data_IF_182070205996
#
_entry.id   IF_182070205996
#
_cell.length_a   1.000
_cell.length_b   1.000
_cell.length_c   1.000
_cell.angle_alpha   90.00
_cell.angle_beta   90.00
_cell.angle_gamma   90.00
#
_symmetry.space_group_name_H-M   'P 1'
#
loop_
_entity.id
_entity.type
_entity.pdbx_description
1 polymer ?
#
# COMPACT_ATOMS: atom_id res chain seq x y z
N UNK A 1 25.23 -23.48 -39.95
CA UNK A 1 26.65 -23.81 -38.84
C UNK A 1 26.04 -23.87 -37.94
N UNK A 2 26.97 -24.71 -37.15
CA UNK A 2 26.50 -25.46 -36.12
C UNK A 2 26.91 -25.13 -34.93
N UNK A 3 26.22 -25.37 -33.89
CA UNK A 3 25.75 -24.53 -32.54
C UNK A 3 26.95 -25.16 -31.76
N UNK A 4 28.29 -24.11 -31.01
CA UNK A 4 28.60 -24.44 -29.60
C UNK A 4 27.82 -24.26 -28.64
N UNK A 5 27.21 -25.06 -27.62
CA UNK A 5 27.08 -24.74 -26.29
C UNK A 5 28.02 -25.52 -25.44
N UNK A 6 27.93 -24.14 -24.56
CA UNK A 6 29.27 -24.42 -23.54
C UNK A 6 28.59 -25.00 -22.21
N UNK A 7 28.31 -26.35 -21.72
CA UNK A 7 27.86 -26.19 -20.57
C UNK A 7 29.03 -26.47 -19.67
N UNK A 8 29.02 -25.69 -18.14
CA UNK A 8 29.89 -25.78 -16.95
C UNK A 8 29.14 -26.44 -16.06
N UNK A 9 29.31 -27.51 -15.37
CA UNK A 9 28.60 -28.20 -14.03
C UNK A 9 29.41 -27.37 -13.02
N UNK A 10 28.45 -26.72 -12.22
CA UNK A 10 29.03 -26.66 -11.15
C UNK A 10 27.84 -27.29 -10.13
N UNK A 11 28.96 -27.99 -9.14
CA UNK A 11 28.92 -29.24 -8.41
C UNK A 11 29.31 -28.92 -7.05
N UNK A 12 28.21 -28.73 -5.98
CA UNK A 12 28.25 -28.86 -4.97
C UNK A 12 28.71 -28.46 -3.70
N UNK A 13 27.91 -27.94 -2.42
CA UNK A 13 28.09 -28.61 -1.27
C UNK A 13 27.20 -27.41 -0.33
N UNK A 14 26.39 -28.28 0.25
CA UNK A 14 25.73 -28.20 1.49
C UNK A 14 26.33 -28.30 2.30
N UNK A 15 25.81 -27.01 3.50
CA UNK A 15 26.54 -26.94 5.44
C UNK A 15 25.91 -26.85 5.49
N UNK A 16 24.86 -27.77 6.33
CA UNK A 16 23.76 -27.60 7.18
C UNK A 16 24.31 -27.60 8.28
N UNK A 17 24.64 -26.80 9.34
CA UNK A 17 24.88 -26.36 10.87
C UNK A 17 23.81 -25.76 11.71
N UNK A 18 23.11 -27.22 12.25
CA UNK A 18 22.46 -26.72 13.40
C UNK A 18 23.39 -27.34 14.55
N UNK A 19 23.78 -26.81 15.60
CA UNK A 19 24.32 -26.82 16.38
C UNK A 19 23.67 -26.46 18.05
N UNK A 20 22.83 -27.54 18.57
CA UNK A 20 22.46 -27.38 19.77
C UNK A 20 23.42 -27.46 20.46
N UNK A 21 23.31 -26.70 21.70
CA UNK A 21 24.32 -27.03 22.81
C UNK A 21 23.21 -26.32 24.58
N UNK A 22 22.84 -27.61 24.43
CA UNK A 22 22.10 -27.55 26.10
C UNK A 22 23.59 -27.53 26.85
N UNK A 23 23.35 -26.60 28.12
CA UNK A 23 23.65 -27.30 28.98
C UNK A 23 23.73 -25.85 30.16
N UNK A 24 22.42 -25.33 31.07
CA UNK A 24 22.76 -25.60 32.43
C UNK A 24 21.39 -24.99 33.15
N UNK A 25 20.83 -26.40 33.78
CA UNK A 25 19.91 -25.72 35.09
C UNK A 25 20.16 -25.01 36.02
N UNK A 26 19.27 -24.34 36.59
CA UNK A 26 18.80 -23.81 38.06
C UNK A 26 16.96 -23.92 38.16
N UNK A 27 16.97 -25.60 38.88
CA UNK A 27 15.28 -25.67 39.30
C UNK A 27 15.55 -24.20 40.59
N UNK A 28 14.23 -23.97 41.26
CA UNK A 28 13.03 -24.49 41.35
C UNK A 28 12.02 -23.13 41.88
N UNK A 29 10.89 -23.62 41.10
CA UNK A 29 9.38 -24.65 41.63
C UNK A 29 8.35 -23.23 42.25
N UNK A 30 7.51 -23.21 41.53
CA UNK A 30 6.21 -23.48 42.35
C UNK A 30 5.28 -23.51 41.17
N UNK A 31 4.29 -24.62 41.66
CA UNK A 31 2.64 -25.08 41.26
C UNK A 31 1.49 -23.41 41.22
N UNK A 32 1.13 -22.92 40.73
CA UNK A 32 -0.49 -22.06 40.77
C UNK A 32 -0.87 -22.60 39.28
N UNK A 33 -1.72 -23.41 39.48
CA UNK A 33 -3.10 -23.72 38.72
C UNK A 33 -3.90 -22.11 38.85
N UNK A 34 -4.26 -21.62 37.70
CA UNK A 34 -5.11 -20.31 37.33
C UNK A 34 -5.32 -20.23 36.19
N UNK A 35 -6.92 -21.14 35.59
CA UNK A 35 -7.76 -20.40 35.29
C UNK A 35 -7.46 -20.18 33.64
N UNK A 36 -8.51 -21.22 33.43
CA UNK A 36 -8.80 -20.32 31.56
C UNK A 36 -9.46 -19.36 31.56
N UNK A 37 -8.60 -18.59 30.50
CA UNK A 37 -8.68 -17.65 30.07
C UNK A 37 -9.49 -18.10 28.28
N UNK A 38 -10.67 -18.32 28.49
CA UNK A 38 -11.39 -17.84 27.70
C UNK A 38 -11.00 -16.85 26.49
N UNK A 39 -10.54 -17.28 25.25
CA UNK A 39 -10.80 -16.27 24.32
C UNK A 39 -12.24 -15.81 23.84
N UNK A 40 -12.69 -14.76 24.13
CA UNK A 40 -13.31 -14.21 23.79
C UNK A 40 -13.69 -13.97 22.51
N UNK A 41 -14.11 -14.87 21.54
CA UNK A 41 -14.10 -14.40 20.36
C UNK A 41 -15.05 -13.39 20.19
N UNK A 42 -14.62 -12.56 20.18
CA UNK A 42 -15.84 -10.71 19.97
C UNK A 42 -16.16 -11.15 19.06
N UNK A 43 -17.39 -11.23 18.73
CA UNK A 43 -18.59 -11.27 18.07
C UNK A 43 -18.60 -10.45 16.65
N UNK A 44 -17.95 -10.85 15.74
CA UNK A 44 -16.87 -9.99 14.73
C UNK A 44 -17.80 -9.88 13.61
N UNK A 45 -18.87 -10.58 13.45
CA UNK A 45 -19.99 -10.04 12.32
C UNK A 45 -20.62 -9.40 11.73
N UNK A 46 -20.93 -8.41 12.70
CA UNK A 46 -21.81 -7.14 12.40
C UNK A 46 -20.81 -5.72 12.11
N UNK A 47 -20.10 -5.79 13.10
CA UNK A 47 -18.96 -4.62 13.00
C UNK A 47 -18.09 -4.60 11.35
N UNK A 48 -17.18 -5.90 11.42
CA UNK A 48 -16.90 -6.24 10.26
C UNK A 48 -16.96 -5.62 9.27
N UNK A 49 -18.48 -5.54 8.62
CA UNK A 49 -19.25 -5.70 7.25
C UNK A 49 -18.77 -3.80 7.24
N UNK A 50 -19.19 -2.63 8.03
CA UNK A 50 -18.75 -1.08 7.88
C UNK A 50 -17.60 -1.10 7.25
N UNK A 51 -16.43 -1.96 8.32
CA UNK A 51 -15.30 -1.42 7.72
C UNK A 51 -14.56 -2.52 6.31
N UNK A 52 -15.36 -3.65 5.69
CA UNK A 52 -15.42 -4.28 4.57
C UNK A 52 -15.72 -3.13 3.28
N UNK A 53 -17.35 -2.87 3.71
CA UNK A 53 -17.48 -1.73 2.81
C UNK A 53 -16.85 -0.80 2.87
N UNK A 54 -16.32 0.08 3.46
CA UNK A 54 -15.72 1.44 3.40
C UNK A 54 -15.14 1.21 2.56
N UNK A 55 -14.05 0.12 2.21
CA UNK A 55 -12.89 -0.37 1.74
C UNK A 55 -13.17 -0.53 0.53
N UNK A 56 -14.00 -1.81 0.05
CA UNK A 56 -14.98 -1.63 -1.04
C UNK A 56 -15.30 -0.48 -1.84
N UNK A 57 -15.84 -0.01 -0.73
CA UNK A 57 -16.28 1.78 -1.40
C UNK A 57 -15.66 2.67 -1.75
N UNK A 58 -14.19 2.43 -1.10
CA UNK A 58 -13.20 3.54 -1.84
C UNK A 58 -12.68 3.14 -2.77
N UNK A 59 -11.97 1.86 -3.12
CA UNK A 59 -11.69 1.48 -3.99
C UNK A 59 -12.40 1.59 -5.55
N UNK A 60 -13.74 1.28 -5.52
CA UNK A 60 -14.46 1.70 -6.76
C UNK A 60 -14.79 2.90 -7.28
N UNK A 61 -14.75 4.01 -5.78
CA UNK A 61 -14.87 5.54 -5.89
C UNK A 61 -13.55 5.82 -7.02
N UNK A 62 -12.43 4.93 -6.41
CA UNK A 62 -11.07 5.47 -7.19
C UNK A 62 -11.26 5.60 -8.13
N UNK A 63 -11.24 3.60 -8.97
CA UNK A 63 -11.50 3.15 -9.85
C UNK A 63 -12.33 4.45 -10.84
N UNK A 64 -13.59 4.48 -10.42
CA UNK A 64 -14.24 5.62 -11.17
C UNK A 64 -13.74 6.49 -11.31
N UNK A 65 -12.83 7.24 -10.40
CA UNK A 65 -12.88 9.10 -10.39
C UNK A 65 -11.09 8.93 -10.99
N UNK A 66 -10.47 8.31 -11.02
CA UNK A 66 -8.67 8.09 -11.41
C UNK A 66 -8.54 8.97 -12.42
N UNK A 67 -8.98 9.36 -13.39
CA UNK A 67 -8.86 9.92 -14.65
C UNK A 67 -9.36 11.24 -14.62
N UNK A 68 -10.02 11.51 -13.71
CA UNK A 68 -10.40 12.86 -13.17
C UNK A 68 -9.30 13.35 -12.03
N UNK A 69 -8.32 12.39 -11.19
CA UNK A 69 -8.21 12.70 -10.68
C UNK A 69 -6.11 12.92 -11.37
N UNK A 70 -5.95 12.48 -12.05
CA UNK A 70 -5.52 12.30 -13.19
C UNK A 70 -4.58 13.32 -14.13
N UNK A 71 -6.01 13.91 -13.99
CA UNK A 71 -6.07 15.11 -15.05
C UNK A 71 -5.10 16.65 -14.53
N UNK A 72 -5.26 16.58 -13.05
CA UNK A 72 -3.97 17.27 -12.44
C UNK A 72 -2.80 17.11 -12.50
N UNK A 73 -2.17 17.61 -13.38
CA UNK A 73 -0.68 17.52 -13.98
C UNK A 73 0.46 17.71 -12.64
N UNK A 74 0.68 17.24 -11.42
CA UNK A 74 1.31 17.33 -10.37
C UNK A 74 2.50 17.55 -10.49
N UNK A 75 2.89 16.25 -10.98
CA UNK A 75 4.38 16.27 -11.86
C UNK A 75 4.56 17.26 -13.35
N UNK A 76 5.61 18.33 -13.17
CA UNK A 76 5.80 18.95 -14.44
C UNK A 76 7.07 18.83 -15.10
N UNK A 77 7.61 19.13 -16.10
CA UNK A 77 8.92 18.86 -16.84
C UNK A 77 8.64 17.42 -17.77
N UNK A 78 9.54 17.05 -17.57
CA UNK A 78 10.05 15.87 -18.42
C UNK A 78 10.58 15.66 -19.83
N UNK A 79 10.68 15.05 -20.55
CA UNK A 79 11.31 14.81 -22.37
C UNK A 79 9.99 15.42 -22.91
N UNK A 80 9.04 15.18 -22.69
CA UNK A 80 7.80 15.30 -23.58
C UNK A 80 7.61 16.82 -23.62
N UNK A 81 8.18 17.75 -24.26
CA UNK A 81 7.87 19.10 -24.54
C UNK A 81 7.95 19.19 -26.03
N UNK A 82 6.69 20.47 -26.52
CA UNK A 82 7.28 20.53 -27.99
C UNK A 82 8.06 20.68 -28.59
N UNK A 83 8.24 20.51 -30.39
CA UNK A 83 8.84 20.16 -31.07
C UNK A 83 10.02 21.58 -30.77
N UNK A 84 10.17 22.13 -30.07
CA UNK A 84 11.14 23.66 -30.15
C UNK A 84 11.43 24.23 -28.72
N UNK A 85 10.73 22.91 -27.74
CA UNK A 85 11.08 23.13 -26.32
C UNK A 85 12.52 22.32 -25.79
N UNK A 86 13.13 23.18 -24.83
CA UNK A 86 14.18 21.64 -23.56
C UNK A 86 13.39 21.51 -23.10
N UNK A 87 13.69 20.39 -23.01
CA UNK A 87 13.21 19.43 -21.89
C UNK A 87 13.32 19.98 -20.34
N UNK A 88 12.40 20.36 -19.72
CA UNK A 88 12.73 20.27 -18.06
C UNK A 88 13.14 19.05 -17.27
N UNK A 89 13.44 19.91 -15.88
CA UNK A 89 13.90 18.72 -15.40
C UNK A 89 12.46 19.04 -14.23
N UNK A 90 12.41 17.27 -14.13
CA UNK A 90 10.91 17.05 -12.79
C UNK A 90 10.93 18.09 -11.97
N UNK A 91 9.89 18.63 -11.56
CA UNK A 91 9.19 19.50 -10.45
C UNK A 91 8.15 19.09 -10.30
N UNK A 92 7.46 19.75 -8.71
CA UNK A 92 6.22 19.70 -8.53
C UNK A 92 5.38 20.68 -8.80
N UNK A 93 4.28 20.41 -9.45
CA UNK A 93 3.43 21.70 -9.53
C UNK A 93 2.34 21.66 -8.45
N UNK A 94 2.48 22.02 -7.28
CA UNK A 94 1.82 22.20 -5.83
C UNK A 94 0.41 22.66 -5.96
N UNK A 95 0.17 24.04 -6.91
CA UNK A 95 -0.95 24.34 -7.54
C UNK A 95 -2.24 23.24 -7.60
N UNK A 96 -1.36 22.12 -8.45
CA UNK A 96 -2.09 21.13 -9.21
C UNK A 96 -2.09 20.08 -8.15
N UNK A 97 -1.31 20.21 -7.40
CA UNK A 97 -1.62 18.82 -6.20
C UNK A 97 -2.62 19.09 -5.10
N UNK A 98 -3.00 20.75 -4.59
CA UNK A 98 -3.78 21.27 -4.30
C UNK A 98 -5.03 21.21 -4.72
N UNK A 99 -5.53 20.98 -6.06
CA UNK A 99 -6.56 20.43 -6.49
C UNK A 99 -6.60 19.09 -6.25
N UNK A 100 -5.83 18.59 -6.43
CA UNK A 100 -5.88 16.60 -6.80
C UNK A 100 -6.11 16.37 -5.18
N UNK A 101 -5.72 17.09 -4.07
CA UNK A 101 -6.32 16.63 -2.55
C UNK A 101 -7.33 17.51 -2.16
N UNK A 102 -7.84 18.19 -2.97
CA UNK A 102 -8.96 18.73 -2.44
C UNK A 102 -10.33 17.27 -2.89
N UNK A 103 -9.79 17.01 -4.69
CA UNK A 103 -10.51 16.19 -4.94
C UNK A 103 -10.51 15.13 -4.39
N UNK A 104 -9.52 14.50 -3.68
CA UNK A 104 -9.69 13.48 -3.14
C UNK A 104 -10.39 13.32 -1.87
N UNK A 105 -10.70 14.61 -1.11
CA UNK A 105 -11.03 14.78 -0.26
C UNK A 105 -12.64 15.08 -0.25
N UNK A 106 -13.01 15.03 -1.39
CA UNK A 106 -14.81 15.65 -1.81
C UNK A 106 -14.90 13.89 -1.53
N UNK A 107 -14.15 13.35 -1.58
CA UNK A 107 -14.81 11.42 -1.47
C UNK A 107 -15.22 11.04 -0.28
N UNK A 108 -14.94 11.50 0.99
CA UNK A 108 -15.22 11.42 1.83
C UNK A 108 -14.95 10.01 2.77
N UNK A 109 -13.64 9.60 2.31
CA UNK A 109 -13.45 8.33 2.49
C UNK A 109 -12.16 8.19 3.87
N UNK A 110 -11.39 9.61 3.17
CA UNK A 110 -10.10 9.96 3.73
C UNK A 110 -10.22 10.44 5.04
N UNK A 111 -8.96 10.15 5.76
CA UNK A 111 -8.79 10.91 7.24
C UNK A 111 -7.81 12.23 6.85
N UNK A 112 -8.14 13.25 7.54
CA UNK A 112 -6.96 14.77 7.13
C UNK A 112 -5.49 14.32 7.15
N UNK A 113 -5.56 13.26 7.86
CA UNK A 113 -4.02 12.27 8.41
C UNK A 113 -3.44 12.09 7.34
N UNK A 114 -4.38 11.17 6.23
CA UNK A 114 -4.29 10.52 4.84
C UNK A 114 -3.72 11.70 4.29
N UNK A 115 -4.71 12.31 4.13
CA UNK A 115 -4.46 13.40 3.15
C UNK A 115 -3.57 14.50 3.24
N UNK A 116 -2.87 14.87 4.49
CA UNK A 116 -1.83 15.39 4.96
C UNK A 116 -0.30 14.53 4.58
N UNK A 117 -0.50 12.92 4.73
CA UNK A 117 0.69 12.11 4.31
C UNK A 117 0.46 11.94 2.63
N UNK A 118 -0.45 12.36 1.65
CA UNK A 118 -0.32 12.02 0.34
C UNK A 118 0.23 13.30 0.12
N UNK A 119 -0.29 14.63 0.62
CA UNK A 119 1.18 15.66 0.54
C UNK A 119 2.17 15.50 0.70
N UNK A 120 2.49 15.19 1.92
CA UNK A 120 3.57 15.03 2.24
C UNK A 120 4.69 14.23 1.06
N UNK A 121 4.43 13.22 0.46
CA UNK A 121 5.63 12.68 -1.01
C UNK A 121 5.20 13.48 -1.78
N UNK A 122 4.49 14.59 -2.34
CA UNK A 122 4.99 15.63 -3.19
C UNK A 122 6.08 16.68 -2.62
N UNK A 123 6.26 16.97 -1.39
CA UNK A 123 7.08 17.58 -0.45
C UNK A 123 8.24 16.94 -0.73
N UNK A 124 8.58 15.46 -0.46
CA UNK A 124 9.44 15.22 -0.39
C UNK A 124 9.93 14.57 -1.66
N UNK A 125 9.09 14.61 -2.68
CA UNK A 125 9.31 14.39 -4.36
C UNK A 125 9.65 15.78 -4.50
N UNK A 126 9.48 16.66 -4.84
CA UNK A 126 9.88 18.08 -5.11
C UNK A 126 11.07 18.39 -4.40
N UNK A 127 11.45 18.26 -2.88
CA UNK A 127 12.97 18.13 -2.26
C UNK A 127 13.32 17.14 -3.03
N UNK A 128 13.58 15.99 -3.43
CA UNK A 128 14.65 14.57 -4.68
C UNK A 128 14.79 15.25 -5.59
N UNK A 129 13.37 15.95 -6.86
CA UNK A 129 13.89 16.28 -7.95
C UNK A 129 15.09 17.37 -7.55
N UNK A 130 15.24 18.76 -6.88
CA UNK A 130 15.65 19.47 -6.64
C UNK A 130 17.30 18.96 -6.53
N UNK A 131 17.39 17.67 -5.79
CA UNK A 131 18.66 17.51 -5.87
C UNK A 131 19.44 16.35 -6.49
N UNK A 132 18.59 15.85 -7.28
CA UNK A 132 18.91 15.07 -8.19
C UNK A 132 17.94 15.48 -9.37
N UNK A 133 18.61 16.28 -10.01
CA UNK A 133 17.88 16.97 -11.71
C UNK A 133 17.79 16.16 -13.06
N UNK A 134 17.02 15.70 -12.91
CA UNK A 134 16.44 14.45 -14.11
C UNK A 134 15.03 14.86 -14.87
N UNK A 135 15.33 14.81 -16.37
CA UNK A 135 13.89 14.86 -17.52
C UNK A 135 14.34 13.92 -18.03
N UNK A 136 14.17 12.41 -17.63
CA UNK A 136 14.59 11.20 -18.93
C UNK A 136 13.66 10.14 -17.86
N UNK A 137 13.18 9.12 -18.78
CA UNK A 137 12.01 8.59 -17.87
C UNK A 137 11.07 8.37 -17.28
N UNK A 138 10.29 7.95 -16.24
CA UNK A 138 9.42 8.05 -15.75
C UNK A 138 10.13 8.75 -14.29
N UNK A 139 9.06 9.92 -13.87
CA UNK A 139 9.78 10.30 -12.43
C UNK A 139 9.91 9.36 -11.64
N UNK A 140 10.59 9.65 -10.31
CA UNK A 140 11.17 9.28 -9.32
C UNK A 140 9.51 9.26 -8.43
N UNK A 141 9.74 7.95 -7.70
CA UNK A 141 8.60 7.73 -7.32
C UNK A 141 6.76 8.26 -7.49
N UNK A 142 7.04 8.59 -8.56
CA UNK A 142 5.48 8.90 -9.11
C UNK A 142 5.41 8.30 -10.39
N UNK A 143 5.94 6.84 -10.62
CA UNK A 143 5.95 5.81 -11.82
C UNK A 143 4.97 5.09 -11.74
N UNK A 144 3.73 4.65 -10.60
CA UNK A 144 3.35 3.63 -9.95
C UNK A 144 1.81 4.38 -9.11
N UNK A 145 0.59 4.02 -9.78
CA UNK A 145 -0.23 4.15 -8.69
C UNK A 145 0.15 3.94 -7.48
N UNK A 146 0.04 5.16 -6.76
CA UNK A 146 0.03 5.14 -5.12
C UNK A 146 -1.22 4.38 -4.32
N UNK A 147 -2.33 4.17 -4.90
CA UNK A 147 -3.32 3.46 -4.03
C UNK A 147 -3.53 1.83 -4.62
N UNK A 148 -3.14 1.45 -5.78
CA UNK A 148 -3.03 0.09 -5.91
C UNK A 148 -1.42 -0.28 -5.96
N UNK A 149 -1.05 0.79 -5.69
CA UNK A 149 1.01 -0.08 -6.13
C UNK A 149 1.45 -0.57 -7.42
N UNK A 150 1.04 0.27 -8.33
CA UNK A 150 1.50 -0.71 -9.71
C UNK A 150 1.88 -0.04 -10.75
N UNK A 151 2.42 -0.09 -11.99
CA UNK A 151 2.32 0.58 -12.88
C UNK A 151 1.33 0.18 -14.56
N UNK A 152 0.73 -1.07 -13.96
CA UNK A 152 -0.45 -1.74 -14.76
C UNK A 152 -1.99 -1.84 -14.38
N UNK A 153 -2.58 -1.54 -15.28
CA UNK A 153 -3.83 -1.94 -15.06
C UNK A 153 -4.51 -2.40 -14.54
N UNK A 154 -5.56 -1.82 -13.12
CA UNK A 154 -5.83 -2.45 -12.05
C UNK A 154 -7.28 -2.22 -12.13
N UNK A 155 -8.00 -1.60 -12.83
CA UNK A 155 -9.22 -1.33 -13.27
C UNK A 155 -9.66 -2.87 -13.54
N UNK A 156 -9.24 -4.01 -14.32
CA UNK A 156 -9.59 -5.20 -14.07
C UNK A 156 -9.53 -5.96 -13.09
N UNK A 157 -9.16 -5.80 -11.86
CA UNK A 157 -9.41 -5.91 -10.03
C UNK A 157 -11.18 -5.58 -9.89
N UNK A 158 -11.62 -4.57 -10.38
CA UNK A 158 -13.10 -4.05 -10.21
C UNK A 158 -14.30 -5.24 -9.91
N UNK A 159 -13.98 -6.44 -10.39
CA UNK A 159 -14.66 -7.57 -10.21
C UNK A 159 -14.64 -8.42 -9.44
N UNK A 160 -13.27 -8.35 -8.69
CA UNK A 160 -12.44 -9.20 -7.45
C UNK A 160 -12.39 -8.23 -6.31
N UNK A 161 -12.87 -7.06 -6.41
CA UNK A 161 -12.74 -6.03 -5.14
C UNK A 161 -14.36 -6.68 -4.25
N UNK A 162 -15.28 -7.36 -4.96
CA UNK A 162 -16.54 -7.85 -4.83
C UNK A 162 -16.70 -9.39 -4.09
N UNK A 163 -15.76 -9.73 -4.36
CA UNK A 163 -15.55 -11.34 -4.49
C UNK A 163 -14.61 -12.01 -3.40
N UNK A 164 -13.23 -10.76 -3.59
CA UNK A 164 -12.18 -11.26 -2.82
C UNK A 164 -12.29 -10.91 -0.82
N UNK A 165 -11.27 -12.42 -0.62
CA UNK A 165 -11.36 -12.50 1.01
C UNK A 165 -11.10 -11.61 1.68
N UNK A 166 -11.64 -10.57 2.41
CA UNK A 166 -11.40 -9.95 3.39
C UNK A 166 -10.73 -10.48 4.92
N UNK A 167 -9.86 -10.28 5.65
CA UNK A 167 -9.80 -10.47 6.96
C UNK A 167 -10.06 -9.13 7.62
N UNK A 168 -10.45 -9.00 8.55
CA UNK A 168 -10.80 -7.70 9.47
C UNK A 168 -10.09 -7.76 11.19
N UNK A 169 -9.38 -7.25 11.09
CA UNK A 169 -8.53 -7.04 12.70
C UNK A 169 -8.98 -6.00 13.33
N UNK A 170 -10.14 -5.90 14.57
CA UNK A 170 -10.48 -4.85 15.35
C UNK A 170 -9.65 -4.48 16.39
N UNK A 171 -9.02 -2.89 16.56
CA UNK A 171 -7.81 -2.77 17.22
C UNK A 171 -8.80 -1.37 18.64
N UNK A 172 -9.36 -2.24 18.68
CA UNK A 172 -10.09 -1.47 20.08
C UNK A 172 -11.32 -0.72 19.43
N UNK A 173 -12.26 0.25 19.86
CA UNK A 173 -13.34 1.13 19.29
C UNK A 173 -12.98 1.98 18.38
N UNK A 174 -12.25 2.53 18.57
CA UNK A 174 -11.83 3.68 17.24
C UNK A 174 -10.94 3.07 16.19
N UNK A 175 -10.54 2.01 15.93
CA UNK A 175 -9.18 1.69 14.96
C UNK A 175 -9.19 0.71 14.34
N UNK A 176 -9.59 -0.14 13.12
CA UNK A 176 -9.16 -1.15 12.59
C UNK A 176 -8.54 -1.98 11.19
N UNK A 177 -7.96 -2.59 11.29
CA UNK A 177 -7.31 -2.93 9.76
C UNK A 177 -8.42 -4.21 9.16
N UNK A 178 -7.96 -3.53 7.60
CA UNK A 178 -8.29 -4.34 6.89
C UNK A 178 -7.66 -4.98 5.71
N UNK A 179 -7.60 -6.37 5.78
CA UNK A 179 -6.83 -7.12 4.74
C UNK A 179 -7.13 -7.75 3.94
N UNK A 180 -7.22 -7.91 2.29
CA UNK A 180 -7.42 -8.89 1.48
C UNK A 180 -6.34 -8.81 0.31
N UNK A 181 -6.71 -9.60 -0.46
CA UNK A 181 -5.68 -10.27 -1.64
C UNK A 181 -6.26 -9.78 -3.00
N UNK A 182 -5.90 -8.97 -3.74
CA UNK A 182 -6.76 -8.91 -5.50
C UNK A 182 -5.54 -9.40 -6.26
N UNK A 183 -6.59 -10.65 -6.79
CA UNK A 183 -5.66 -10.99 -7.77
C UNK A 183 -5.10 -10.74 -9.08
N UNK A 184 -5.43 -9.50 -10.08
CA UNK A 184 -4.78 -9.14 -10.99
C UNK A 184 -3.92 -8.52 -10.79
N UNK A 185 -4.05 -7.27 -9.84
CA UNK A 185 -2.65 -6.92 -9.51
C UNK A 185 -1.79 -7.48 -8.59
N UNK A 186 -2.07 -8.80 -7.94
CA UNK A 186 -1.21 -9.59 -7.74
C UNK A 186 -0.76 -8.55 -6.05
N UNK A 187 -1.79 -8.22 -5.65
CA UNK A 187 -0.74 -6.87 -4.25
C UNK A 187 -2.14 -7.93 -2.83
N UNK A 188 -1.35 -8.02 -1.97
CA UNK A 188 -2.23 -8.15 -0.69
C UNK A 188 -1.84 -6.53 -0.35
N UNK A 189 -3.27 -6.54 0.01
CA UNK A 189 -3.38 -4.79 0.79
C UNK A 189 -3.33 -5.38 2.45
N UNK A 190 -3.27 -3.80 3.45
CA UNK A 190 -3.74 -3.47 4.07
C UNK A 190 -4.39 -1.78 4.26
N UNK A 191 -5.81 -1.55 5.01
CA UNK A 191 -6.01 -0.48 5.09
C UNK A 191 -6.27 -0.17 7.05
N UNK A 192 -5.49 0.59 7.09
CA UNK A 192 -5.70 1.12 8.39
C UNK A 192 -6.58 1.98 8.66
N UNK A 193 -7.78 1.70 9.67
CA UNK A 193 -8.49 2.51 9.62
C UNK A 193 -9.51 3.04 10.95
N UNK A 194 -9.58 4.03 10.87
CA UNK A 194 -9.78 5.41 12.24
C UNK A 194 -11.37 5.50 12.16
N UNK A 195 -12.02 5.36 13.42
CA UNK A 195 -13.51 6.12 13.64
C UNK A 195 -13.36 7.63 14.14
N UNK A 196 -14.34 8.34 13.64
CA UNK A 196 -14.31 9.70 13.77
C UNK A 196 -15.93 10.23 13.90
N UNK A 197 -16.14 11.10 15.04
CA UNK A 197 -17.43 10.90 15.02
C UNK A 197 -18.69 9.92 14.32
N UNK A 198 -18.44 8.17 15.13
CA UNK A 198 -18.93 7.29 14.78
C UNK A 198 -19.04 6.49 13.07
N UNK A 199 -18.09 7.75 12.50
CA UNK A 199 -18.15 7.13 11.21
C UNK A 199 -16.42 6.73 11.18
N UNK A 200 -16.48 5.04 10.26
CA UNK A 200 -15.15 4.90 9.87
C UNK A 200 -14.61 5.60 8.57
N UNK A 201 -13.04 5.74 8.55
CA UNK A 201 -12.33 6.37 7.85
C UNK A 201 -11.01 5.53 7.69
N UNK A 202 -10.71 5.73 6.13
CA UNK A 202 -9.11 5.05 5.78
C UNK A 202 -7.94 6.06 6.20
N UNK A 203 -6.89 5.81 6.75
CA UNK A 203 -5.81 6.50 7.70
C UNK A 203 -4.74 6.36 6.91
N UNK A 204 -4.56 4.65 6.40
CA UNK A 204 -3.31 4.86 5.70
C UNK A 204 -3.54 3.27 4.83
N UNK A 205 -3.21 3.11 3.74
CA UNK A 205 -2.87 1.57 2.77
C UNK A 205 -1.61 1.63 2.47
N UNK A 206 -1.52 0.44 2.27
CA UNK A 206 -0.19 -0.48 2.52
C UNK A 206 -0.35 -1.67 1.26
N UNK A 207 1.02 -2.02 0.83
CA UNK A 207 1.14 -3.19 0.27
C UNK A 207 1.40 -3.86 1.12
N UNK A 208 1.18 -5.62 1.40
CA UNK A 208 1.96 -5.95 2.85
C UNK A 208 2.68 -7.38 2.17
N UNK A 209 3.73 -8.42 2.20
CA UNK A 209 3.75 -9.60 2.10
C UNK A 209 2.52 -10.97 2.52
N UNK A 210 1.71 -10.65 3.13
CA UNK A 210 1.14 -11.43 3.97
C UNK A 210 -0.58 -10.67 4.69
N UNK A 211 -1.25 -11.91 3.82
CA UNK A 211 -2.76 -11.94 4.95
C UNK A 211 -2.80 -11.90 6.46
#
# INVERSE_FOLDING_TARGET
MKRIIICVPILILFIQSCQNKDSNQLKSGSIVKSDSVNKEEVNSGINAKEEIELVKSFMKWYIKNVNTLYKFNTIGGGANVAENEEPQNYFVNFSEVEKYIVELKKSGFLTENFLKNEKQIFIEGEKYFKENPENDGPPYGFDYDRFFFTQEAFEEDLPNIDKSKYVVNQKGEFNSEVKFYLPICGITYKYSLKKVNEKWFIDKIESVDTL
#
